data_IF_838601842896
#
_entry.id   IF_838601842896
#
_cell.length_a   1.000
_cell.length_b   1.000
_cell.length_c   1.000
_cell.angle_alpha   90.00
_cell.angle_beta   90.00
_cell.angle_gamma   90.00
#
_symmetry.space_group_name_H-M   'P 1'
#
loop_
_entity.id
_entity.type
_entity.pdbx_description
1 polymer ?
#
# COMPACT_ATOMS: atom_id res chain seq x y z
N UNK A 1 5.67 -15.30 -0.41
CA UNK A 1 6.96 -15.82 -1.44
C UNK A 1 6.99 -17.16 -1.95
N UNK A 2 6.91 -17.57 -0.71
CA UNK A 2 7.16 -19.37 -0.39
C UNK A 2 5.82 -19.67 -1.32
N UNK A 3 4.66 -19.32 -1.49
CA UNK A 3 3.87 -20.49 -1.97
C UNK A 3 3.29 -19.64 -3.34
N UNK A 4 4.07 -18.29 -3.13
CA UNK A 4 3.63 -18.09 -4.96
C UNK A 4 4.87 -18.04 -5.71
N UNK A 5 5.94 -18.66 -5.08
CA UNK A 5 6.63 -19.40 -6.18
C UNK A 5 6.56 -20.85 -6.57
N UNK A 6 5.83 -21.65 -5.58
CA UNK A 6 5.25 -22.87 -5.52
C UNK A 6 4.28 -22.73 -6.45
N UNK A 7 3.21 -22.04 -6.39
CA UNK A 7 1.62 -21.93 -7.73
C UNK A 7 2.66 -21.66 -9.29
N UNK A 8 3.32 -20.23 -8.84
CA UNK A 8 4.05 -20.59 -10.52
C UNK A 8 4.83 -21.38 -11.05
N UNK A 9 5.81 -22.66 -10.15
CA UNK A 9 6.37 -23.54 -10.58
C UNK A 9 4.80 -24.47 -11.44
N UNK A 10 4.10 -24.83 -10.31
CA UNK A 10 2.89 -25.85 -10.35
C UNK A 10 2.63 -25.28 -11.63
N UNK A 11 2.14 -24.20 -11.93
CA UNK A 11 1.23 -23.73 -13.17
C UNK A 11 2.11 -23.25 -14.31
N UNK A 12 3.28 -23.23 -14.25
CA UNK A 12 4.00 -23.93 -15.22
C UNK A 12 4.37 -24.97 -15.97
N UNK A 13 4.64 -26.00 -15.15
CA UNK A 13 4.41 -27.21 -15.52
C UNK A 13 3.13 -27.51 -15.92
N UNK A 14 1.53 -27.39 -15.26
CA UNK A 14 0.52 -27.70 -15.87
C UNK A 14 0.37 -26.78 -17.26
N UNK A 15 0.78 -25.53 -17.89
CA UNK A 15 0.32 -24.93 -19.29
C UNK A 15 1.56 -25.45 -19.90
N UNK A 16 2.69 -26.21 -19.26
CA UNK A 16 3.50 -26.99 -20.26
C UNK A 16 2.76 -28.68 -21.13
N UNK A 17 2.08 -29.05 -19.86
CA UNK A 17 1.83 -30.27 -20.36
C UNK A 17 0.41 -30.66 -20.80
N UNK A 18 -0.29 -29.18 -20.73
CA UNK A 18 -1.77 -29.13 -21.36
C UNK A 18 -2.09 -28.12 -22.05
N UNK A 19 -3.00 -28.44 -22.97
CA UNK A 19 -3.39 -27.46 -24.17
C UNK A 19 -4.69 -26.22 -23.79
N UNK A 20 -4.90 -25.33 -24.45
CA UNK A 20 -6.17 -24.54 -24.26
C UNK A 20 -7.42 -25.37 -24.24
N UNK A 21 -8.22 -25.33 -23.19
CA UNK A 21 -9.51 -26.28 -23.05
C UNK A 21 -10.25 -25.31 -24.26
N UNK A 22 -11.81 -26.15 -24.70
CA UNK A 22 -12.61 -25.52 -25.71
C UNK A 22 -13.02 -24.34 -25.12
N UNK A 23 -13.40 -24.00 -24.38
CA UNK A 23 -14.11 -23.04 -23.74
C UNK A 23 -13.05 -21.65 -23.57
N UNK A 24 -11.46 -21.77 -23.98
CA UNK A 24 -10.66 -20.80 -23.53
C UNK A 24 -10.06 -20.23 -24.94
N UNK A 25 -10.53 -21.24 -25.72
CA UNK A 25 -10.10 -21.47 -27.32
C UNK A 25 -11.42 -20.21 -28.04
N UNK A 26 -12.52 -20.20 -27.07
CA UNK A 26 -13.53 -19.18 -27.68
C UNK A 26 -13.97 -17.78 -27.39
N UNK A 27 -12.91 -17.85 -25.94
CA UNK A 27 -13.06 -16.53 -25.42
C UNK A 27 -12.12 -15.87 -25.35
N UNK A 28 -10.81 -15.92 -26.34
CA UNK A 28 -9.65 -15.51 -26.00
C UNK A 28 -9.31 -15.04 -27.67
N UNK A 29 -8.63 -14.05 -27.76
CA UNK A 29 -8.24 -14.25 -29.32
C UNK A 29 -6.59 -14.53 -29.23
N UNK A 30 -6.21 -15.40 -30.24
CA UNK A 30 -4.88 -16.23 -30.54
C UNK A 30 -4.40 -15.41 -31.10
N UNK A 31 -3.65 -14.36 -31.18
CA UNK A 31 -2.60 -13.34 -31.87
C UNK A 31 -1.28 -12.30 -30.89
N UNK A 32 -0.36 -12.36 -31.88
CA UNK A 32 0.96 -11.82 -30.98
C UNK A 32 0.00 -10.10 -30.32
N UNK A 33 -0.35 -9.11 -30.50
CA UNK A 33 -1.38 -8.04 -30.06
C UNK A 33 -1.81 -8.71 -29.31
N UNK A 34 -3.15 -9.26 -29.47
CA UNK A 34 -3.68 -9.88 -28.48
C UNK A 34 -3.12 -10.21 -26.84
N UNK A 35 -2.01 -10.92 -27.29
CA UNK A 35 -1.03 -11.55 -26.00
C UNK A 35 -0.32 -10.04 -25.52
N UNK A 36 0.39 -9.19 -26.25
CA UNK A 36 0.74 -8.22 -25.48
C UNK A 36 -0.42 -7.03 -25.21
N UNK A 37 -1.41 -6.84 -25.43
CA UNK A 37 -2.69 -6.16 -24.57
C UNK A 37 -2.84 -7.01 -23.27
N UNK A 38 -2.62 -7.69 -23.60
CA UNK A 38 -3.06 -8.77 -22.00
C UNK A 38 -2.11 -8.41 -20.80
N UNK A 39 -0.77 -8.52 -21.01
CA UNK A 39 0.54 -8.29 -20.35
C UNK A 39 0.42 -6.80 -20.24
N UNK A 40 -0.02 -5.87 -21.46
CA UNK A 40 0.00 -4.37 -21.24
C UNK A 40 -1.41 -4.08 -19.80
N UNK A 41 -2.36 -4.84 -20.01
CA UNK A 41 -3.15 -4.21 -19.01
C UNK A 41 -2.85 -5.20 -17.55
N UNK A 42 -2.44 -6.25 -17.30
CA UNK A 42 -1.74 -6.76 -16.05
C UNK A 42 -0.48 -5.50 -15.58
N UNK A 43 0.35 -4.91 -16.02
CA UNK A 43 1.83 -4.36 -15.97
C UNK A 43 1.10 -3.13 -15.52
N UNK A 44 0.25 -2.45 -16.19
CA UNK A 44 -1.06 -1.17 -15.99
C UNK A 44 -1.68 -1.25 -14.07
N UNK A 45 -1.79 -2.53 -13.86
CA UNK A 45 -2.70 -2.71 -12.52
C UNK A 45 -1.16 -3.34 -11.60
N UNK A 46 -0.50 -3.79 -12.07
CA UNK A 46 0.87 -3.59 -11.36
C UNK A 46 1.75 -2.26 -11.04
N UNK A 47 1.84 -1.73 -11.77
CA UNK A 47 1.88 -0.25 -11.96
C UNK A 47 1.25 0.64 -10.77
N UNK A 48 -0.25 0.37 -10.56
CA UNK A 48 -0.59 1.03 -9.59
C UNK A 48 -0.89 0.72 -7.83
N UNK A 49 -0.70 -0.50 -8.16
CA UNK A 49 0.00 -1.61 -6.99
C UNK A 49 1.23 -0.82 -5.97
N UNK A 50 2.37 -0.43 -7.23
CA UNK A 50 3.55 -0.20 -6.75
C UNK A 50 3.57 1.07 -6.10
N UNK A 51 3.07 1.44 -7.01
CA UNK A 51 2.66 3.20 -6.80
C UNK A 51 1.68 3.82 -4.93
N UNK A 52 0.97 2.40 -5.14
CA UNK A 52 0.43 2.86 -3.81
C UNK A 52 1.57 2.26 -2.41
N UNK A 53 2.11 0.76 -2.84
CA UNK A 53 3.00 0.16 -1.94
C UNK A 53 4.31 0.91 -1.24
N UNK A 54 5.19 1.94 -2.17
CA UNK A 54 5.98 2.60 -2.25
C UNK A 54 5.25 4.39 -1.48
N UNK A 55 4.32 4.37 -1.65
CA UNK A 55 3.78 5.46 -0.76
C UNK A 55 3.51 5.41 0.47
N UNK A 56 2.99 4.04 0.75
CA UNK A 56 2.13 4.23 1.81
C UNK A 56 3.07 2.96 3.03
N UNK A 57 3.71 1.74 2.24
CA UNK A 57 4.00 0.86 3.32
C UNK A 57 5.65 0.97 3.70
N UNK A 58 6.28 1.26 4.70
CA UNK A 58 6.87 1.02 5.65
C UNK A 58 8.13 0.14 5.96
N UNK A 59 7.06 -0.89 5.49
CA UNK A 59 7.79 -2.12 6.01
C UNK A 59 9.01 -3.12 4.67
N UNK A 60 8.26 -3.15 3.81
CA UNK A 60 8.77 -3.21 2.58
C UNK A 60 9.98 -2.39 1.81
N UNK A 61 9.27 -1.08 2.35
CA UNK A 61 10.27 0.20 2.14
C UNK A 61 10.53 1.14 3.38
N UNK A 62 11.45 0.56 4.27
CA UNK A 62 11.93 1.41 5.58
C UNK A 62 12.18 2.50 5.16
N UNK A 63 12.05 3.71 6.33
CA UNK A 63 12.02 4.95 6.21
C UNK A 63 13.27 4.92 6.93
N UNK A 64 14.17 4.52 7.30
CA UNK A 64 16.08 4.57 6.98
C UNK A 64 16.28 4.57 5.79
N UNK A 65 15.69 4.08 5.05
CA UNK A 65 16.41 3.78 3.81
C UNK A 65 15.45 5.45 2.52
N UNK A 66 13.90 5.31 2.41
CA UNK A 66 13.26 5.74 1.69
C UNK A 66 12.67 7.34 1.89
N UNK A 67 13.40 7.55 3.41
CA UNK A 67 12.55 8.51 3.99
C UNK A 67 11.54 8.58 4.54
N UNK A 68 10.52 9.11 5.33
CA UNK A 68 9.24 8.80 6.32
C UNK A 68 8.29 9.40 4.83
N UNK A 69 7.05 8.43 5.26
CA UNK A 69 6.23 8.45 4.19
C UNK A 69 5.40 9.78 4.72
N UNK A 70 4.65 9.86 3.67
CA UNK A 70 3.33 11.05 4.04
C UNK A 70 2.72 11.48 5.90
N UNK A 71 1.98 10.35 6.09
CA UNK A 71 1.54 9.72 7.10
C UNK A 71 2.39 10.00 8.45
N UNK A 72 3.51 9.46 8.19
CA UNK A 72 4.54 9.31 9.01
C UNK A 72 5.23 10.67 9.42
N UNK A 73 5.43 11.97 8.20
CA UNK A 73 6.21 12.91 8.20
C UNK A 73 4.96 14.06 9.09
N UNK A 74 3.76 13.81 8.72
CA UNK A 74 2.26 14.48 9.54
C UNK A 74 2.56 13.90 11.15
N UNK A 75 2.41 12.66 11.43
CA UNK A 75 2.27 12.72 12.66
C UNK A 75 3.45 12.93 13.13
N UNK A 76 4.52 12.58 12.86
CA UNK A 76 5.92 13.17 13.60
C UNK A 76 6.44 14.82 13.70
N UNK A 77 5.31 15.31 13.06
CA UNK A 77 5.02 16.92 13.12
C UNK A 77 4.29 17.10 14.30
N UNK A 78 3.20 16.59 14.44
CA UNK A 78 2.31 16.44 15.79
C UNK A 78 3.14 15.80 16.70
N UNK A 79 3.71 15.32 16.89
CA UNK A 79 4.68 14.68 17.96
C UNK A 79 5.50 15.46 18.46
N UNK A 80 6.06 16.39 17.95
CA UNK A 80 7.47 17.02 17.81
C UNK A 80 6.78 18.41 18.64
N UNK A 81 5.87 18.95 18.46
CA UNK A 81 5.21 20.17 18.99
C UNK A 81 4.30 19.69 20.47
N UNK A 82 3.58 18.61 20.38
CA UNK A 82 3.37 17.89 21.66
C UNK A 82 4.60 17.60 22.67
N UNK A 83 5.33 17.27 22.26
CA UNK A 83 6.38 16.72 23.24
C UNK A 83 6.71 17.93 23.99
N UNK A 84 7.37 18.97 22.83
CA UNK A 84 7.70 20.64 22.98
C UNK A 84 7.07 21.33 24.06
N UNK A 85 5.39 21.24 23.78
CA UNK A 85 4.73 21.82 25.03
C UNK A 85 4.74 21.32 26.27
N UNK A 86 4.42 19.93 25.81
CA UNK A 86 4.56 19.19 27.36
C UNK A 86 5.58 19.40 28.17
N UNK A 87 6.48 19.78 27.46
CA UNK A 87 8.31 19.95 28.10
C UNK A 87 8.17 21.55 29.01
N UNK A 88 7.48 22.44 27.95
CA UNK A 88 7.05 23.91 28.34
C UNK A 88 5.83 23.66 29.74
N UNK A 89 5.21 22.43 30.27
CA UNK A 89 4.10 23.02 31.06
C UNK A 89 3.15 22.44 30.69
N UNK A 90 2.48 22.80 29.64
CA UNK A 90 1.59 22.55 28.62
C UNK A 90 0.79 21.07 29.20
N UNK A 91 -0.14 20.62 29.89
CA UNK A 91 -1.26 20.01 29.78
C UNK A 91 -2.07 19.23 28.71
N UNK A 92 -1.23 18.51 27.87
CA UNK A 92 -1.32 18.47 26.46
C UNK A 92 -2.90 17.35 26.39
N UNK A 93 -3.11 17.05 27.58
CA UNK A 93 -4.71 15.87 27.42
C UNK A 93 -5.80 16.99 27.78
N UNK A 94 -5.72 17.72 28.38
CA UNK A 94 -7.04 18.58 28.93
C UNK A 94 -7.00 20.28 27.90
N UNK A 95 -5.71 20.44 26.68
CA UNK A 95 -5.62 21.46 25.91
C UNK A 95 -6.60 21.30 24.90
N UNK A 96 -7.84 22.63 24.95
CA UNK A 96 -8.43 22.70 24.28
C UNK A 96 -7.84 23.81 22.92
N UNK A 97 -8.18 23.35 21.55
CA UNK A 97 -7.85 24.20 20.61
C UNK A 97 -8.71 24.98 20.22
N UNK A 98 -8.87 25.69 18.93
CA UNK A 98 -9.91 27.26 18.84
C UNK A 98 -11.11 26.73 18.27
N UNK A 99 -11.22 25.26 17.76
CA UNK A 99 -12.13 24.49 17.33
C UNK A 99 -13.02 23.81 18.58
N UNK A 100 -12.61 24.01 19.47
CA UNK A 100 -13.31 23.44 20.88
C UNK A 100 -13.04 21.85 20.85
N UNK A 101 -12.29 21.28 19.62
CA UNK A 101 -11.44 19.85 19.79
C UNK A 101 -9.78 19.94 20.61
N UNK A 102 -9.58 18.87 21.12
CA UNK A 102 -8.02 19.00 21.79
C UNK A 102 -7.45 19.10 21.03
N UNK A 103 -6.46 20.38 21.24
CA UNK A 103 -5.28 20.82 20.51
C UNK A 103 -4.12 19.92 19.74
N UNK A 104 -3.99 18.58 20.78
CA UNK A 104 -2.86 17.51 20.76
C UNK A 104 -3.37 16.25 20.40
N UNK A 105 -4.48 16.00 21.22
CA UNK A 105 -5.36 14.98 21.17
C UNK A 105 -6.74 15.05 21.22
N UNK A 106 -7.36 14.19 20.55
CA UNK A 106 -8.56 14.37 19.95
C UNK A 106 -9.34 12.45 19.74
N UNK A 107 -10.42 11.95 19.49
CA UNK A 107 -10.76 10.82 19.32
C UNK A 107 -10.95 10.80 17.84
N UNK A 108 -10.46 9.62 17.11
CA UNK A 108 -11.08 8.88 15.82
C UNK A 108 -12.61 8.62 15.59
N UNK A 109 -13.32 8.60 14.76
CA UNK A 109 -14.82 8.30 14.13
C UNK A 109 -15.38 7.34 15.45
N UNK A 110 -14.16 6.03 15.80
CA UNK A 110 -14.56 5.14 15.90
C UNK A 110 -14.09 5.09 17.83
N UNK A 111 -13.03 6.20 18.10
CA UNK A 111 -13.16 5.75 19.73
C UNK A 111 -11.95 6.10 20.32
N UNK A 112 -11.07 5.56 19.39
CA UNK A 112 -9.61 5.77 19.67
C UNK A 112 -9.25 6.60 19.99
#
# INVERSE_FOLDING_TARGET
HIWIGTLEILGGIWHIYTTPWPWARRAFVWSGEAYLSYSLGAISVMGFIACCMSWFNNTAYPSEFYGPTGPEASQSQAFTFLVRDQRLGANVASAQGPTGLGKYLMRSPTGE
#
